data_IF_787743941654
#
_entry.id   IF_787743941654
#
_cell.length_a   1.000
_cell.length_b   1.000
_cell.length_c   1.000
_cell.angle_alpha   90.00
_cell.angle_beta   90.00
_cell.angle_gamma   90.00
#
_symmetry.space_group_name_H-M   'P 1'
#
loop_
_entity.id
_entity.type
_entity.pdbx_description
1 polymer ?
#
# COMPACT_ATOMS: atom_id res chain seq x y z
N UNK A 1 -48.21 35.39 -9.04
CA UNK A 1 -48.62 33.59 -8.99
C UNK A 1 -47.33 32.70 -9.20
N UNK A 2 -47.16 31.93 -8.48
CA UNK A 2 -46.17 31.11 -8.29
C UNK A 2 -44.70 31.06 -9.17
N UNK A 3 -44.01 31.05 -8.23
CA UNK A 3 -42.27 30.65 -8.63
C UNK A 3 -42.33 29.25 -8.68
N UNK A 4 -41.23 28.89 -10.23
CA UNK A 4 -40.46 27.68 -10.67
C UNK A 4 -38.90 27.93 -10.88
N UNK A 5 -38.12 28.09 -10.16
CA UNK A 5 -37.18 27.89 -9.83
C UNK A 5 -36.64 26.89 -10.26
N UNK A 6 -36.53 26.26 -11.20
CA UNK A 6 -35.94 24.49 -11.57
C UNK A 6 -34.64 24.62 -11.29
N UNK A 7 -34.10 24.64 -10.21
CA UNK A 7 -32.46 24.42 -9.95
C UNK A 7 -32.26 22.94 -10.65
N UNK A 8 -31.01 23.34 -12.22
CA UNK A 8 -30.45 22.00 -12.34
C UNK A 8 -29.33 22.32 -10.68
N UNK A 9 -29.52 21.16 -10.04
CA UNK A 9 -28.62 20.50 -9.27
C UNK A 9 -27.53 20.30 -9.90
N UNK A 10 -26.07 21.26 -9.57
CA UNK A 10 -24.97 21.07 -9.46
C UNK A 10 -24.48 20.31 -8.59
N UNK A 11 -24.94 19.07 -8.51
CA UNK A 11 -24.28 18.23 -7.60
C UNK A 11 -22.55 18.78 -7.78
N UNK A 12 -22.13 18.55 -6.36
CA UNK A 12 -20.87 18.49 -6.44
C UNK A 12 -20.20 17.87 -6.99
N UNK A 13 -18.82 18.20 -7.73
CA UNK A 13 -18.12 17.33 -8.30
C UNK A 13 -17.96 16.84 -7.06
N UNK A 14 -17.88 15.44 -6.66
CA UNK A 14 -17.86 14.21 -5.71
C UNK A 14 -16.66 13.87 -6.15
N UNK A 15 -15.36 14.23 -5.66
CA UNK A 15 -14.22 13.35 -5.72
C UNK A 15 -14.42 12.38 -6.24
N UNK A 16 -13.76 12.03 -7.40
CA UNK A 16 -13.25 10.87 -7.80
C UNK A 16 -12.16 11.43 -6.91
N UNK A 17 -12.20 10.02 -6.28
CA UNK A 17 -10.77 10.09 -5.31
C UNK A 17 -9.88 9.38 -6.54
N UNK A 18 -9.15 9.02 -6.37
CA UNK A 18 -8.44 8.24 -7.47
C UNK A 18 -7.86 7.33 -6.46
N UNK A 19 -8.64 6.44 -6.75
CA UNK A 19 -8.27 4.98 -6.00
C UNK A 19 -6.95 4.56 -5.72
N UNK A 20 -6.37 4.87 -4.48
CA UNK A 20 -4.92 4.53 -4.11
C UNK A 20 -4.58 3.07 -4.36
N UNK A 21 -3.86 2.44 -5.30
CA UNK A 21 -3.61 1.12 -5.93
C UNK A 21 -2.83 0.70 -5.34
N UNK A 22 -2.82 -0.71 -4.71
CA UNK A 22 -1.04 -1.63 -4.03
C UNK A 22 -0.35 -1.49 -5.44
N UNK A 23 1.13 -0.97 -5.24
CA UNK A 23 1.95 -1.17 -6.29
C UNK A 23 2.25 -2.17 -6.61
N UNK A 24 2.15 -3.02 -7.66
CA UNK A 24 3.21 -4.67 -7.65
C UNK A 24 4.32 -4.13 -8.01
N UNK A 25 5.25 -4.69 -7.44
CA UNK A 25 6.79 -4.95 -7.62
C UNK A 25 7.26 -6.11 -7.98
N UNK A 26 7.50 -6.63 -8.92
CA UNK A 26 8.27 -8.17 -9.81
C UNK A 26 9.59 -8.24 -10.11
N UNK A 27 10.72 -6.75 -9.89
CA UNK A 27 12.02 -6.93 -10.02
C UNK A 27 12.41 -5.95 -9.13
N UNK A 28 13.84 -5.34 -9.30
CA UNK A 28 14.57 -4.46 -9.10
C UNK A 28 14.04 -3.33 -9.54
N UNK A 29 14.49 -3.32 -10.45
CA UNK A 29 14.17 -2.10 -11.60
C UNK A 29 13.00 -1.38 -10.86
N UNK A 30 12.21 -1.91 -10.79
CA UNK A 30 10.71 -1.48 -10.06
C UNK A 30 10.94 -0.83 -9.00
N UNK A 31 10.89 -2.02 -7.78
CA UNK A 31 11.33 -1.96 -6.69
C UNK A 31 12.76 -0.44 -6.12
N UNK A 32 13.80 -0.31 -6.76
CA UNK A 32 14.37 1.32 -6.77
C UNK A 32 13.35 2.17 -7.19
N UNK A 33 12.75 2.13 -8.18
CA UNK A 33 11.72 3.50 -8.64
C UNK A 33 10.68 3.61 -7.83
N UNK A 34 10.40 2.38 -7.03
CA UNK A 34 9.35 2.68 -5.86
C UNK A 34 9.71 3.38 -4.92
N UNK A 35 11.17 3.05 -4.50
CA UNK A 35 11.96 3.63 -3.34
C UNK A 35 12.14 5.32 -3.89
N UNK A 36 12.98 5.96 -4.87
CA UNK A 36 12.76 7.15 -5.73
C UNK A 36 12.02 7.64 -5.49
N UNK A 37 10.51 7.45 -6.32
CA UNK A 37 9.57 7.84 -6.20
C UNK A 37 8.61 8.29 -4.58
N UNK A 38 8.97 7.29 -3.83
CA UNK A 38 8.13 7.61 -2.76
C UNK A 38 9.18 8.34 -1.82
N UNK A 39 10.20 8.60 -1.51
CA UNK A 39 11.41 10.13 -1.14
C UNK A 39 10.69 10.89 -1.69
N UNK A 40 10.79 11.13 -2.64
CA UNK A 40 10.59 12.37 -3.64
C UNK A 40 9.10 13.14 -2.96
N UNK A 41 8.23 11.87 -3.09
CA UNK A 41 7.18 12.51 -2.28
C UNK A 41 6.69 12.20 -1.00
N UNK A 42 7.91 12.18 -0.28
CA UNK A 42 8.01 11.91 1.58
C UNK A 42 7.29 10.95 1.97
N UNK A 43 6.64 9.94 1.30
CA UNK A 43 5.95 8.91 1.70
C UNK A 43 6.68 7.71 2.10
N UNK A 44 5.99 7.33 3.20
CA UNK A 44 6.17 5.97 4.06
C UNK A 44 5.42 4.89 2.79
N UNK A 45 6.94 3.89 2.57
CA UNK A 45 6.46 2.61 1.77
C UNK A 45 5.70 1.63 2.95
N UNK A 46 4.91 0.90 2.62
CA UNK A 46 4.49 -0.59 2.91
C UNK A 46 4.52 -0.86 2.34
N UNK A 47 5.72 -2.30 2.27
CA UNK A 47 6.28 -3.58 1.39
C UNK A 47 5.45 -4.79 2.03
N UNK A 48 4.42 -5.12 1.15
CA UNK A 48 3.86 -6.72 1.50
C UNK A 48 5.51 -7.43 0.42
N UNK A 49 5.90 -8.40 1.14
CA UNK A 49 6.67 -9.66 0.44
C UNK A 49 5.44 -10.90 0.77
N UNK A 50 5.48 -11.42 -0.83
CA UNK A 50 4.43 -12.14 -0.95
C UNK A 50 4.56 -13.57 -2.02
N UNK A 51 3.61 -14.29 -2.56
CA UNK A 51 3.12 -14.72 -3.50
C UNK A 51 1.56 -14.88 -3.81
N UNK A 52 1.93 -15.37 -5.06
CA UNK A 52 0.53 -16.22 -5.50
C UNK A 52 -0.25 -17.29 -5.01
N UNK A 53 0.55 -18.16 -4.70
CA UNK A 53 0.69 -19.37 -4.14
C UNK A 53 0.59 -19.61 -2.57
N UNK A 54 0.97 -18.35 -1.75
CA UNK A 54 0.73 -18.18 -0.37
C UNK A 54 -0.79 -17.95 -0.18
N UNK A 55 -1.28 -18.49 0.43
CA UNK A 55 -2.74 -18.82 1.05
C UNK A 55 -2.93 -17.54 1.95
N UNK A 56 -2.21 -17.45 2.53
CA UNK A 56 -2.56 -15.77 3.62
C UNK A 56 -2.05 -14.73 2.79
N UNK A 57 -1.46 -14.61 2.07
CA UNK A 57 -1.27 -13.50 1.53
C UNK A 57 -2.60 -13.16 0.58
N UNK A 58 -3.12 -14.31 -0.48
CA UNK A 58 -4.11 -13.92 -1.39
C UNK A 58 -5.07 -13.39 -0.44
N UNK A 59 -5.07 -14.21 0.64
CA UNK A 59 -6.70 -14.26 1.96
C UNK A 59 -6.51 -12.12 2.36
N UNK A 60 -5.54 -11.44 2.69
CA UNK A 60 -5.12 -9.90 2.65
C UNK A 60 -5.39 -9.12 1.69
N UNK A 61 -5.27 -9.29 0.64
CA UNK A 61 -5.24 -8.78 -0.89
C UNK A 61 -6.14 -7.59 -0.72
N UNK A 62 -7.85 -8.31 -0.57
CA UNK A 62 -9.09 -7.37 -0.45
C UNK A 62 -8.75 -6.08 0.84
N UNK A 63 -8.17 -6.64 1.54
CA UNK A 63 -8.24 -6.35 2.90
C UNK A 63 -6.94 -4.66 3.03
N UNK A 64 -6.31 -5.45 2.44
CA UNK A 64 -4.94 -4.81 2.39
C UNK A 64 -4.82 -3.58 1.11
N UNK A 65 -5.68 -3.74 0.18
CA UNK A 65 -6.50 -2.63 -0.63
C UNK A 65 -7.63 -1.24 -0.13
N UNK A 66 -8.53 -1.81 1.08
CA UNK A 66 -8.96 -0.95 1.93
C UNK A 66 -8.54 0.03 2.71
N UNK A 67 -7.02 -0.78 2.78
CA UNK A 67 -5.89 0.28 3.95
C UNK A 67 -4.79 1.05 2.98
N UNK A 68 -5.05 0.56 1.82
CA UNK A 68 -4.51 1.85 1.10
C UNK A 68 -5.30 3.10 0.56
N UNK A 69 -6.76 2.70 0.05
CA UNK A 69 -7.67 3.85 0.12
C UNK A 69 -8.04 4.48 1.65
N UNK A 70 -7.77 3.31 2.66
CA UNK A 70 -8.06 4.43 3.83
C UNK A 70 -6.81 5.64 4.29
N UNK A 71 -5.68 4.86 3.60
CA UNK A 71 -4.11 5.79 4.50
C UNK A 71 -3.70 6.03 3.17
N UNK A 72 -4.02 7.03 2.46
CA UNK A 72 -3.49 7.57 1.24
C UNK A 72 -2.57 8.48 1.21
N UNK A 73 -1.36 8.99 2.30
CA UNK A 73 0.22 9.23 2.92
C UNK A 73 0.80 7.89 2.70
N UNK A 74 0.41 6.69 2.58
CA UNK A 74 1.03 5.69 2.83
C UNK A 74 1.14 5.25 1.62
N UNK A 75 2.32 4.19 1.10
CA UNK A 75 2.42 3.88 -0.26
C UNK A 75 2.71 2.32 -0.38
N UNK A 76 1.56 1.37 -0.38
CA UNK A 76 1.22 0.38 -0.02
C UNK A 76 2.04 -0.33 -1.30
N UNK A 77 2.92 -0.96 -1.64
CA UNK A 77 3.51 -2.32 -2.38
C UNK A 77 3.82 -3.48 -2.27
N UNK A 78 3.18 -4.24 -3.02
CA UNK A 78 2.96 -5.83 -3.10
C UNK A 78 4.10 -6.10 -3.68
N UNK A 79 5.42 -7.22 -3.40
CA UNK A 79 6.45 -7.71 -3.86
C UNK A 79 6.31 -9.24 -3.95
N UNK A 80 6.81 -9.42 -5.19
CA UNK A 80 6.52 -10.87 -5.88
C UNK A 80 7.71 -11.48 -5.28
N UNK A 81 7.59 -12.71 -4.47
CA UNK A 81 9.14 -12.93 -4.00
C UNK A 81 9.69 -13.41 -5.06
N UNK A 82 8.77 -14.46 -5.81
CA UNK A 82 9.32 -15.04 -6.79
C UNK A 82 10.13 -14.41 -7.81
N UNK A 83 9.49 -13.45 -8.37
CA UNK A 83 9.72 -12.56 -9.38
C UNK A 83 11.11 -11.37 -9.09
N UNK A 84 10.92 -10.95 -7.89
CA UNK A 84 11.39 -9.67 -7.39
C UNK A 84 12.62 -10.37 -6.37
N UNK A 85 13.21 -12.10 -6.62
CA UNK A 85 14.15 -12.53 -6.22
C UNK A 85 15.00 -11.65 -5.33
N UNK A 86 16.11 -10.98 -5.99
CA UNK A 86 16.83 -10.13 -5.39
C UNK A 86 16.39 -9.06 -4.55
N UNK A 87 15.20 -8.52 -4.80
CA UNK A 87 14.41 -7.66 -3.71
C UNK A 87 14.36 -8.55 -2.12
N UNK A 88 13.68 -9.53 -2.69
CA UNK A 88 13.37 -10.83 -0.92
C UNK A 88 14.97 -11.13 -0.53
N UNK A 89 15.89 -11.54 -0.67
CA UNK A 89 16.59 -11.63 -0.29
C UNK A 89 17.41 -10.51 -0.27
N UNK A 90 17.32 -9.40 -0.54
CA UNK A 90 17.79 -8.12 0.11
C UNK A 90 17.40 -7.90 1.45
N UNK A 91 16.20 -8.33 1.41
CA UNK A 91 15.44 -8.01 2.60
C UNK A 91 15.28 -9.45 3.60
N UNK A 92 16.14 -10.16 3.17
CA UNK A 92 16.29 -11.19 3.96
C UNK A 92 14.67 -12.07 4.61
N UNK A 93 14.02 -11.86 3.54
CA UNK A 93 12.31 -12.69 3.61
C UNK A 93 12.13 -14.05 3.44
N UNK A 94 11.80 -14.73 4.83
CA UNK A 94 12.03 -16.23 5.22
C UNK A 94 10.74 -16.73 5.39
N UNK A 95 9.43 -15.83 5.31
CA UNK A 95 8.20 -15.94 5.74
C UNK A 95 7.31 -15.13 4.91
N UNK A 96 5.83 -15.85 4.60
CA UNK A 96 5.12 -14.78 3.68
C UNK A 96 3.47 -15.28 4.79
N UNK A 97 3.02 -13.65 4.87
CA UNK A 97 3.72 -12.46 3.85
C UNK A 97 4.38 -11.85 4.89
N UNK A 98 5.46 -11.13 4.62
CA UNK A 98 6.28 -10.27 5.56
C UNK A 98 5.82 -9.38 5.16
N UNK A 99 5.52 -8.17 6.33
CA UNK A 99 5.20 -6.84 5.79
C UNK A 99 6.80 -6.10 6.34
N UNK A 100 7.15 -4.65 6.00
CA UNK A 100 8.28 -3.64 5.82
C UNK A 100 7.98 -2.89 5.88
N UNK A 101 8.05 -1.63 7.01
CA UNK A 101 7.81 -0.24 6.89
C UNK A 101 9.08 0.66 5.99
N UNK A 102 9.09 1.05 5.19
CA UNK A 102 10.30 2.14 5.15
C UNK A 102 9.72 3.58 4.77
N UNK A 103 11.05 4.04 5.63
CA UNK A 103 11.31 5.93 5.57
C UNK A 103 12.73 6.03 5.02
N UNK A 104 12.72 6.98 3.68
CA UNK A 104 13.97 7.25 2.90
C UNK A 104 15.25 6.26 2.99
N UNK A 105 14.25 4.93 2.67
CA UNK A 105 15.09 3.37 1.93
C UNK A 105 15.41 3.03 3.18
N UNK A 106 15.30 3.45 4.18
CA UNK A 106 15.33 2.53 5.77
C UNK A 106 14.38 1.75 6.56
N UNK A 107 14.55 0.80 6.52
CA UNK A 107 13.70 -0.19 7.19
C UNK A 107 13.45 0.00 8.73
N UNK A 108 12.72 0.80 8.64
CA UNK A 108 12.18 1.29 10.21
C UNK A 108 11.10 -0.16 11.36
N UNK A 109 10.16 -0.75 10.78
CA UNK A 109 9.60 -1.75 11.00
C UNK A 109 9.46 -3.31 10.24
N UNK A 110 9.37 -4.35 10.94
CA UNK A 110 8.76 -5.19 10.21
C UNK A 110 7.99 -5.89 11.11
N UNK A 111 6.81 -6.55 10.24
CA UNK A 111 5.33 -7.64 10.49
C UNK A 111 5.63 -9.14 9.90
N UNK A 112 5.56 -10.08 10.63
CA UNK A 112 5.19 -11.07 9.75
C UNK A 112 4.06 -11.81 9.64
N UNK A 113 3.38 -12.58 9.30
CA UNK A 113 2.39 -13.26 9.26
C UNK A 113 1.06 -12.44 8.70
N UNK A 114 -0.54 -12.98 8.32
CA UNK A 114 -1.63 -11.74 8.17
C UNK A 114 -2.32 -11.64 9.42
N UNK A 115 -1.49 -10.86 10.66
CA UNK A 115 -2.39 -11.02 11.62
C UNK A 115 -2.83 -9.14 11.16
N UNK A 116 -4.06 -8.82 10.81
CA UNK A 116 -4.88 -7.81 10.59
C UNK A 116 -5.07 -6.52 11.67
N UNK A 117 -4.79 -6.98 13.11
CA UNK A 117 -5.08 -6.07 13.99
C UNK A 117 -3.05 -5.19 14.47
N UNK A 118 -2.31 -6.00 14.51
CA UNK A 118 -1.12 -5.88 14.13
C UNK A 118 -0.71 -5.11 12.82
N UNK A 119 -0.88 -5.63 11.79
CA UNK A 119 -0.98 -4.46 10.43
C UNK A 119 -1.25 -3.17 10.66
N UNK A 120 -2.64 -3.40 10.93
CA UNK A 120 -3.67 -2.02 10.95
C UNK A 120 -2.71 -0.96 12.27
N UNK A 121 -2.66 -1.74 13.65
CA UNK A 121 -1.97 -0.65 14.19
C UNK A 121 -0.28 0.04 13.62
N UNK A 122 0.21 -1.11 13.03
CA UNK A 122 1.55 -0.41 12.28
C UNK A 122 0.68 0.18 11.30
N UNK A 123 0.46 0.27 10.44
CA UNK A 123 -0.08 1.63 9.26
C UNK A 123 -0.85 2.90 10.04
N UNK A 124 -1.20 2.70 10.89
CA UNK A 124 -1.81 3.59 11.98
C UNK A 124 -0.29 4.45 12.52
N UNK A 125 0.29 3.78 12.96
CA UNK A 125 1.87 4.26 13.84
C UNK A 125 2.47 5.18 12.36
N UNK A 126 2.45 4.43 11.44
CA UNK A 126 2.89 4.94 10.39
C UNK A 126 2.30 6.40 9.36
N UNK A 127 0.95 6.23 9.29
CA UNK A 127 0.21 7.05 8.88
C UNK A 127 0.53 8.36 9.45
N UNK A 128 0.58 9.80 8.94
CA UNK A 128 0.41 11.16 9.05
C UNK A 128 -1.10 11.77 9.93
N UNK A 129 -1.77 10.93 9.28
CA UNK A 129 -3.40 11.39 9.44
C UNK A 129 -4.35 10.56 10.05
#
# INVERSE_FOLDING_TARGET
MLAVVLLLAVAPVQAFRTLNTVVPVNNKAQWDFVLADSMAKNQTVIAEFGAVWCGPCTALRSWVQQMSDKYNDLNFVAVDVDNAKEVAKQYDIIAMPTFIVLQDTSEKERALGAIKSRLEAMFHKYSKY
#
